data_IF_592937029604
#
_entry.id   IF_592937029604
#
_cell.length_a   1.000
_cell.length_b   1.000
_cell.length_c   1.000
_cell.angle_alpha   90.00
_cell.angle_beta   90.00
_cell.angle_gamma   90.00
#
_symmetry.space_group_name_H-M   'P 1'
#
loop_
_entity.id
_entity.type
_entity.pdbx_description
1 polymer ?
#
# COMPACT_ATOMS: atom_id res chain seq x y z
N UNK A 1 0.59 -6.08 14.94
CA UNK A 1 1.39 -4.87 14.82
C UNK A 1 1.18 -5.04 13.21
N UNK A 2 1.13 -3.59 12.64
CA UNK A 2 1.18 -3.73 11.28
C UNK A 2 2.29 -4.13 10.63
N UNK A 3 1.84 -5.18 9.70
CA UNK A 3 3.37 -5.05 8.75
C UNK A 3 3.64 -4.59 7.59
N UNK A 4 4.92 -3.96 6.92
CA UNK A 4 5.18 -2.82 6.54
C UNK A 4 5.68 -3.75 5.06
N UNK A 5 5.71 -3.13 4.05
CA UNK A 5 5.98 -3.75 2.84
C UNK A 5 7.21 -2.17 2.19
N UNK A 6 8.49 -2.10 1.90
CA UNK A 6 9.07 -1.27 1.39
C UNK A 6 9.43 -1.58 0.14
N UNK A 7 9.07 -0.72 -0.62
CA UNK A 7 9.59 -0.94 -2.27
C UNK A 7 10.84 0.17 -2.34
N UNK A 8 11.87 -0.38 -2.81
CA UNK A 8 12.87 0.36 -3.32
C UNK A 8 13.13 0.13 -4.59
N UNK A 9 14.59 1.03 -5.13
CA UNK A 9 15.21 0.38 -6.42
C UNK A 9 15.79 -0.55 -6.74
N UNK A 10 15.77 -1.46 -8.08
CA UNK A 10 16.02 -2.77 -8.24
C UNK A 10 17.69 -3.13 -7.47
N UNK A 11 18.68 -1.96 -7.91
CA UNK A 11 19.57 -2.09 -7.22
C UNK A 11 19.92 -2.74 -5.67
N UNK A 12 18.84 -2.04 -5.13
CA UNK A 12 18.96 -2.25 -3.15
C UNK A 12 17.71 -3.27 -2.72
N UNK A 13 17.01 -3.69 -3.67
CA UNK A 13 15.72 -4.53 -3.13
C UNK A 13 15.90 -5.25 -2.25
N UNK A 14 17.46 -6.11 -2.00
CA UNK A 14 17.80 -7.30 -1.43
C UNK A 14 18.23 -6.96 -0.13
N UNK A 15 18.85 -5.52 -0.14
CA UNK A 15 19.19 -5.06 1.11
C UNK A 15 17.49 -4.52 2.12
N UNK A 16 16.91 -3.48 1.28
CA UNK A 16 15.60 -3.29 1.85
C UNK A 16 14.54 -4.29 2.65
N UNK A 17 15.26 -5.99 1.54
CA UNK A 17 14.16 -6.75 2.15
C UNK A 17 15.12 -7.25 3.62
N UNK A 18 15.66 -6.98 3.78
CA UNK A 18 15.88 -7.62 5.28
C UNK A 18 15.25 -6.66 6.35
N UNK A 19 14.54 -5.45 6.03
CA UNK A 19 14.23 -3.93 6.85
C UNK A 19 12.32 -4.42 6.30
N UNK A 20 12.09 -5.36 5.68
CA UNK A 20 10.69 -5.17 5.34
C UNK A 20 10.00 -6.71 5.97
N UNK A 21 8.69 -6.09 6.55
CA UNK A 21 7.96 -7.41 7.00
C UNK A 21 7.05 -8.29 5.68
N UNK A 22 6.62 -8.26 4.48
CA UNK A 22 6.71 -8.76 3.40
C UNK A 22 7.32 -8.09 2.10
N UNK A 23 7.50 -8.68 1.04
CA UNK A 23 7.71 -8.09 -0.55
C UNK A 23 6.17 -8.03 -1.25
N UNK A 24 6.25 -6.73 -1.60
CA UNK A 24 4.95 -5.87 -2.47
C UNK A 24 5.85 -5.53 -4.09
N UNK A 25 4.70 -6.26 -4.91
CA UNK A 25 5.15 -6.61 -6.19
C UNK A 25 4.36 -5.84 -7.34
N UNK A 26 5.00 -4.84 -8.02
CA UNK A 26 3.99 -4.21 -9.28
C UNK A 26 4.20 -5.08 -10.10
N UNK A 27 3.10 -5.36 -10.60
CA UNK A 27 2.94 -6.53 -11.91
C UNK A 27 3.75 -6.03 -13.52
N UNK A 28 3.21 -4.73 -13.50
CA UNK A 28 3.77 -4.26 -14.98
C UNK A 28 5.72 -4.67 -14.75
N UNK A 29 6.07 -4.29 -13.62
CA UNK A 29 7.50 -4.23 -13.78
C UNK A 29 7.88 -6.09 -14.03
N UNK A 30 6.96 -6.60 -14.20
CA UNK A 30 7.13 -8.13 -14.77
C UNK A 30 7.36 -8.19 -15.81
N UNK A 31 6.86 -7.44 -16.54
CA UNK A 31 7.11 -7.42 -18.05
C UNK A 31 8.29 -6.87 -18.47
N UNK A 32 8.68 -5.54 -18.11
CA UNK A 32 9.57 -4.81 -18.49
C UNK A 32 10.90 -5.28 -17.77
N UNK A 33 10.74 -6.00 -16.82
CA UNK A 33 12.50 -6.30 -15.83
C UNK A 33 12.26 -7.38 -15.58
N UNK A 34 12.88 -8.84 -15.79
CA UNK A 34 13.29 -10.14 -15.58
C UNK A 34 13.61 -10.15 -14.31
N UNK A 35 15.03 -9.58 -13.75
CA UNK A 35 15.54 -9.67 -12.22
C UNK A 35 14.55 -8.83 -11.28
N UNK A 36 13.55 -8.20 -11.94
CA UNK A 36 12.76 -7.79 -10.65
C UNK A 36 11.72 -9.07 -10.47
N UNK A 37 11.52 -9.90 -11.30
CA UNK A 37 10.39 -10.78 -11.51
C UNK A 37 11.50 -12.15 -10.70
N UNK A 38 12.77 -12.38 -11.03
CA UNK A 38 13.44 -13.04 -10.20
C UNK A 38 14.05 -13.09 -8.85
N UNK A 39 13.85 -11.71 -8.27
CA UNK A 39 13.97 -11.49 -6.77
C UNK A 39 12.54 -11.19 -6.51
N UNK A 40 11.16 -11.47 -6.64
CA UNK A 40 10.54 -12.07 -6.33
C UNK A 40 10.48 -13.95 -5.92
N UNK A 41 10.49 -14.53 -6.85
CA UNK A 41 10.86 -15.93 -6.87
C UNK A 41 11.91 -16.45 -6.06
N UNK A 42 13.25 -15.33 -5.84
CA UNK A 42 13.80 -15.85 -4.61
C UNK A 42 13.80 -15.33 -3.33
N UNK A 43 13.09 -14.54 -2.97
CA UNK A 43 12.11 -14.00 -2.00
C UNK A 43 11.23 -14.93 -1.45
N UNK A 44 10.46 -15.08 -2.51
CA UNK A 44 9.48 -16.62 -1.63
C UNK A 44 10.43 -17.95 -1.51
N UNK A 45 11.25 -18.46 -2.23
CA UNK A 45 11.98 -19.49 -2.02
C UNK A 45 12.92 -19.31 -0.68
N UNK A 46 13.43 -17.84 0.19
CA UNK A 46 13.84 -17.50 1.08
C UNK A 46 12.56 -17.46 2.32
N UNK A 47 11.61 -17.69 1.81
CA UNK A 47 10.05 -17.65 3.38
C UNK A 47 9.08 -16.63 3.23
N UNK A 48 9.76 -15.59 2.63
CA UNK A 48 8.75 -14.32 2.49
C UNK A 48 7.91 -14.52 1.62
N UNK A 49 6.54 -13.29 2.40
CA UNK A 49 5.33 -12.97 1.37
C UNK A 49 5.67 -12.27 0.74
N UNK A 50 5.02 -12.59 -0.53
CA UNK A 50 4.44 -11.59 -1.54
C UNK A 50 3.31 -11.19 -2.07
N UNK A 51 3.29 -9.89 -2.08
CA UNK A 51 2.05 -9.47 -1.94
C UNK A 51 2.01 -8.78 -4.10
N UNK A 52 1.22 -9.08 -4.51
CA UNK A 52 1.21 -9.14 -6.19
C UNK A 52 0.32 -7.75 -6.17
N UNK A 53 0.93 -6.50 -6.76
CA UNK A 53 -0.42 -4.91 -7.32
C UNK A 53 -0.41 -5.49 -8.27
N UNK A 54 -1.92 -4.79 -8.81
CA UNK A 54 -2.59 -4.75 -10.29
C UNK A 54 -1.49 -3.46 -10.85
N UNK A 55 -0.96 -2.69 -10.23
CA UNK A 55 -0.41 -1.54 -10.71
C UNK A 55 -1.11 -0.73 -11.16
N UNK A 56 -2.19 -0.62 -11.27
CA UNK A 56 -3.13 0.64 -11.42
C UNK A 56 -3.01 2.41 -11.44
N UNK A 57 -2.12 2.36 -10.03
CA UNK A 57 -1.74 3.63 -9.73
C UNK A 57 -0.66 4.30 -10.31
N UNK A 58 0.41 3.24 -10.99
CA UNK A 58 1.12 3.38 -11.98
C UNK A 58 1.08 3.50 -13.59
N UNK A 59 0.06 3.00 -13.71
CA UNK A 59 -0.69 2.60 -15.16
C UNK A 59 -1.53 3.45 -15.36
N UNK A 60 -2.72 4.19 -14.40
CA UNK A 60 -3.35 4.77 -14.66
C UNK A 60 -4.97 3.82 -14.72
N UNK A 61 -4.82 2.92 -15.21
CA UNK A 61 -5.71 2.05 -15.26
C UNK A 61 -5.10 0.08 -15.39
N UNK A 62 -5.80 -0.13 -14.64
CA UNK A 62 -5.44 -1.69 -13.92
C UNK A 62 -4.96 -2.39 -15.25
N UNK A 63 -4.31 -3.55 -14.83
CA UNK A 63 -2.93 -4.23 -15.82
C UNK A 63 -4.03 -4.68 -16.23
N UNK A 64 -4.02 -5.59 -17.49
CA UNK A 64 -4.33 -6.75 -18.09
C UNK A 64 -5.08 -8.28 -17.91
N UNK A 65 -6.12 -7.80 -17.10
CA UNK A 65 -7.17 -9.00 -16.71
C UNK A 65 -6.46 -10.63 -16.78
N UNK A 66 -6.06 -10.88 -17.79
CA UNK A 66 -5.67 -12.13 -18.38
C UNK A 66 -3.99 -12.64 -17.83
N UNK A 67 -3.52 -11.17 -18.19
CA UNK A 67 -2.00 -11.51 -17.81
C UNK A 67 -1.91 -11.02 -16.21
N UNK A 68 -2.88 -10.39 -15.68
CA UNK A 68 -2.04 -10.93 -14.52
C UNK A 68 -2.68 -12.12 -13.83
N UNK A 69 -3.83 -12.13 -14.11
CA UNK A 69 -3.91 -13.77 -13.99
C UNK A 69 -2.74 -15.10 -14.16
N UNK A 70 -2.41 -14.71 -15.24
CA UNK A 70 -1.18 -15.45 -15.74
C UNK A 70 0.16 -15.32 -14.41
N UNK A 71 0.70 -14.34 -14.33
CA UNK A 71 1.21 -13.98 -13.19
C UNK A 71 1.10 -14.21 -12.06
N UNK A 72 -0.08 -13.69 -11.35
CA UNK A 72 -0.76 -14.48 -10.30
C UNK A 72 -0.59 -16.21 -10.00
N UNK A 73 -0.73 -16.94 -11.19
CA UNK A 73 -0.21 -18.45 -11.55
C UNK A 73 1.10 -18.52 -11.66
N UNK A 74 1.66 -17.81 -12.12
CA UNK A 74 3.21 -18.02 -12.26
C UNK A 74 4.31 -17.81 -11.01
N UNK A 75 3.82 -17.14 -10.38
CA UNK A 75 4.27 -15.81 -8.91
C UNK A 75 3.71 -16.69 -7.81
N UNK A 76 2.41 -17.12 -7.93
CA UNK A 76 1.60 -17.68 -6.97
C UNK A 76 1.90 -16.90 -5.33
N UNK A 77 1.45 -15.82 -5.41
CA UNK A 77 1.65 -14.99 -4.25
C UNK A 77 0.89 -15.20 -3.33
N UNK A 78 1.59 -14.60 -2.10
CA UNK A 78 0.77 -14.71 -1.18
C UNK A 78 -0.80 -14.25 -0.83
N UNK A 79 -0.75 -12.85 -1.85
CA UNK A 79 -1.63 -11.84 -1.47
C UNK A 79 -1.76 -11.60 -2.50
N UNK A 80 -2.99 -11.17 -3.51
CA UNK A 80 -2.15 -10.29 -4.35
C UNK A 80 -3.90 -9.06 -4.74
N UNK A 81 -3.99 -7.84 -5.03
CA UNK A 81 -5.02 -7.19 -5.42
C UNK A 81 -5.71 -7.08 -6.65
N UNK A 82 -7.01 -7.60 -6.62
CA UNK A 82 -7.73 -7.79 -7.98
C UNK A 82 -8.24 -6.46 -8.72
N UNK A 83 -7.87 -6.73 -10.25
CA UNK A 83 -7.58 -5.65 -10.80
C UNK A 83 -9.12 -4.90 -10.50
N UNK A 84 -9.05 -3.83 -10.21
CA UNK A 84 -9.98 -2.59 -10.06
C UNK A 84 -10.24 -1.31 -11.05
N UNK A 85 -11.12 -0.40 -10.70
CA UNK A 85 -11.31 0.93 -11.25
C UNK A 85 -11.12 2.28 -10.32
N UNK A 86 -10.36 3.17 -10.87
CA UNK A 86 -9.94 4.48 -10.19
C UNK A 86 -10.66 5.03 -9.52
N UNK A 87 -11.49 5.04 -8.52
CA UNK A 87 -12.44 6.27 -8.24
C UNK A 87 -14.36 6.08 -8.61
N UNK A 88 -14.21 4.49 -9.09
CA UNK A 88 -15.20 3.84 -9.87
C UNK A 88 -15.67 2.75 -9.12
N UNK A 89 -16.93 2.85 -8.03
CA UNK A 89 -17.58 1.73 -7.40
C UNK A 89 -18.26 0.75 -8.64
N UNK A 90 -18.33 1.19 -9.27
CA UNK A 90 -19.85 -0.06 -10.23
C UNK A 90 -18.64 -0.72 -11.03
N UNK A 91 -18.06 -0.45 -11.60
CA UNK A 91 -16.99 -1.50 -12.58
C UNK A 91 -15.91 -2.23 -11.92
N UNK A 92 -15.89 -1.59 -10.10
CA UNK A 92 -14.92 -2.06 -9.29
C UNK A 92 -15.46 -2.90 -8.76
N UNK A 93 -16.87 -3.23 -8.59
CA UNK A 93 -17.58 -4.28 -7.89
C UNK A 93 -17.57 -4.97 -9.46
N UNK A 94 -17.89 -4.85 -10.61
CA UNK A 94 -18.26 -5.57 -11.90
C UNK A 94 -16.53 -6.60 -12.24
N UNK A 95 -15.61 -5.80 -12.09
CA UNK A 95 -14.22 -6.18 -12.23
C UNK A 95 -14.01 -7.42 -11.12
N UNK A 96 -14.78 -7.39 -9.67
CA UNK A 96 -13.97 -8.14 -8.81
C UNK A 96 -15.24 -9.27 -9.01
N UNK A 97 -16.47 -9.53 -9.12
CA UNK A 97 -17.17 -10.57 -9.80
C UNK A 97 -16.90 -11.34 -10.59
N UNK A 98 -16.63 -10.92 -11.77
CA UNK A 98 -16.16 -11.22 -13.18
C UNK A 98 -14.88 -11.74 -13.07
N UNK A 99 -13.91 -11.43 -11.90
CA UNK A 99 -12.17 -11.91 -11.22
C UNK A 99 -13.20 -13.36 -10.46
N UNK A 100 -13.56 -13.25 -9.38
CA UNK A 100 -14.11 -14.45 -8.78
C UNK A 100 -14.85 -15.86 -9.58
N UNK A 101 -15.45 -15.16 -10.68
CA UNK A 101 -16.36 -16.22 -12.06
C UNK A 101 -14.78 -16.97 -12.65
N UNK A 102 -13.87 -16.24 -13.24
CA UNK A 102 -13.36 -16.51 -14.10
C UNK A 102 -12.02 -16.73 -13.76
N UNK A 103 -11.56 -16.35 -12.63
CA UNK A 103 -10.15 -16.45 -11.78
C UNK A 103 -10.23 -17.46 -10.58
N UNK A 104 -11.38 -18.39 -10.12
CA UNK A 104 -11.52 -18.68 -9.07
C UNK A 104 -10.73 -19.76 -8.40
N UNK A 105 -9.84 -20.82 -8.86
CA UNK A 105 -9.23 -21.51 -8.44
C UNK A 105 -7.66 -21.24 -9.03
N UNK A 106 -7.31 -20.07 -9.24
CA UNK A 106 -5.88 -19.46 -8.65
C UNK A 106 -5.46 -19.13 -7.27
N UNK A 107 -4.40 -19.08 -6.89
CA UNK A 107 -4.08 -19.64 -5.60
C UNK A 107 -3.91 -17.87 -5.06
N UNK A 108 -3.38 -17.84 -3.73
CA UNK A 108 -3.27 -16.58 -2.88
C UNK A 108 -4.74 -15.98 -2.56
N UNK A 109 -4.85 -15.18 -1.30
CA UNK A 109 -6.03 -13.97 -1.07
C UNK A 109 -6.10 -13.11 -2.00
N UNK A 110 -7.17 -13.02 -2.25
CA UNK A 110 -7.74 -11.51 -2.88
C UNK A 110 -7.95 -10.79 -2.14
N UNK A 111 -7.50 -9.55 -2.59
CA UNK A 111 -7.80 -8.07 -2.19
C UNK A 111 -8.72 -7.21 -2.70
N UNK A 112 -9.63 -6.68 -2.46
CA UNK A 112 -10.16 -5.96 -2.69
C UNK A 112 -10.57 -4.61 -2.42
N UNK A 113 -9.67 -3.79 -3.44
CA UNK A 113 -9.84 -2.45 -3.33
C UNK A 113 -11.05 -1.13 -2.82
N UNK A 114 -11.18 -0.78 -2.10
CA UNK A 114 -12.82 0.25 -1.67
C UNK A 114 -12.05 1.32 -2.87
N UNK A 115 -13.00 1.69 -3.54
CA UNK A 115 -13.14 2.94 -4.70
C UNK A 115 -14.14 3.95 -4.68
N UNK A 116 -14.38 5.03 -4.96
CA UNK A 116 -15.04 5.93 -5.28
C UNK A 116 -15.22 7.27 -4.90
N UNK A 117 -15.99 7.98 -5.45
CA UNK A 117 -15.14 9.57 -5.37
C UNK A 117 -16.32 10.37 -4.29
N UNK A 118 -17.62 9.68 -3.79
CA UNK A 118 -18.44 10.19 -2.69
C UNK A 118 -18.47 9.63 -1.69
N UNK A 119 -18.68 9.60 -0.69
CA UNK A 119 -18.76 8.36 0.62
C UNK A 119 -19.89 7.42 0.36
N UNK A 120 -21.18 8.26 0.15
CA UNK A 120 -21.99 7.12 -0.57
C UNK A 120 -21.46 5.88 -1.39
N UNK A 121 -20.42 6.26 -2.05
CA UNK A 121 -19.94 4.99 -3.25
C UNK A 121 -18.97 4.25 -2.14
N UNK A 122 -18.25 4.84 -1.55
CA UNK A 122 -16.82 4.44 -0.94
C UNK A 122 -17.84 3.37 0.08
N UNK A 123 -18.78 3.78 0.77
CA UNK A 123 -19.44 2.71 1.84
C UNK A 123 -19.98 1.66 0.91
N UNK A 124 -20.85 1.75 -0.16
CA UNK A 124 -20.87 1.18 -1.38
C UNK A 124 -20.13 -0.37 -1.40
N UNK A 125 -18.96 -0.03 -1.60
CA UNK A 125 -18.13 -0.24 -2.62
C UNK A 125 -17.09 -1.24 -0.94
N UNK A 126 -17.30 -0.75 -0.42
CA UNK A 126 -16.44 -1.01 1.29
C UNK A 126 -17.73 -2.48 1.74
N UNK A 127 -18.99 -2.53 1.41
CA UNK A 127 -19.94 -3.06 2.27
C UNK A 127 -19.44 -4.38 1.00
N UNK A 128 -19.80 -4.17 0.11
CA UNK A 128 -19.31 -4.98 -1.23
C UNK A 128 -17.96 -6.22 -1.08
N UNK A 129 -16.87 -5.34 -1.03
CA UNK A 129 -15.63 -6.17 -0.44
C UNK A 129 -15.33 -6.81 0.79
N UNK A 130 -16.01 -6.42 2.23
CA UNK A 130 -15.94 -7.05 2.95
C UNK A 130 -16.89 -7.96 3.30
N UNK A 131 -17.98 -8.58 2.12
CA UNK A 131 -18.30 -9.56 2.14
C UNK A 131 -17.86 -10.30 1.32
N UNK A 132 -17.22 -10.22 -0.23
CA UNK A 132 -16.44 -10.70 -0.98
C UNK A 132 -14.76 -11.37 -1.02
N UNK A 133 -14.20 -10.28 -0.33
CA UNK A 133 -12.41 -9.93 -0.62
C UNK A 133 -12.14 -10.71 0.69
N UNK A 134 -11.25 -11.80 0.60
CA UNK A 134 -10.57 -12.15 1.42
C UNK A 134 -9.63 -10.95 2.39
N UNK A 135 -9.61 -9.69 2.24
CA UNK A 135 -8.52 -8.77 2.47
C UNK A 135 -9.63 -7.38 1.91
N UNK A 136 -9.28 -6.33 2.56
CA UNK A 136 -9.53 -5.04 1.98
C UNK A 136 -8.59 -3.71 1.96
N UNK A 137 -8.34 -3.33 0.87
CA UNK A 137 -7.34 -1.97 0.38
C UNK A 137 -8.30 -1.00 0.82
N UNK A 138 -7.61 0.24 1.07
CA UNK A 138 -7.93 1.91 1.13
C UNK A 138 -6.75 2.66 0.74
N UNK A 139 -6.84 3.30 -0.30
CA UNK A 139 -5.68 3.78 -0.82
C UNK A 139 -5.56 5.18 -0.38
N UNK A 140 -4.31 5.56 -0.40
CA UNK A 140 -4.20 6.91 -0.06
C UNK A 140 -4.82 8.34 -0.48
N UNK A 141 -5.00 8.40 -1.61
CA UNK A 141 -4.62 9.55 -2.75
C UNK A 141 -6.18 9.62 -3.52
N UNK A 142 -7.67 9.21 -2.52
CA UNK A 142 -8.93 9.49 -3.45
C UNK A 142 -9.01 11.23 -3.15
N UNK A 143 -9.87 11.58 -4.49
CA UNK A 143 -10.61 12.65 -4.62
C UNK A 143 -11.06 12.95 -3.69
N UNK A 144 -11.97 12.29 -3.02
CA UNK A 144 -12.95 12.52 -1.84
C UNK A 144 -12.04 13.09 -0.72
N UNK A 145 -10.58 12.85 0.22
CA UNK A 145 -9.83 13.28 0.58
C UNK A 145 -9.45 14.76 0.11
N UNK A 146 -9.70 15.29 -0.84
CA UNK A 146 -9.07 16.64 -1.47
C UNK A 146 -10.05 17.71 -1.07
N UNK A 147 -11.62 17.00 -0.93
CA UNK A 147 -13.08 18.12 -0.70
C UNK A 147 -13.02 17.81 0.73
N UNK A 148 -12.96 16.55 1.62
CA UNK A 148 -13.61 16.44 2.84
C UNK A 148 -12.60 17.00 4.03
N UNK A 149 -11.32 16.75 3.45
CA UNK A 149 -10.22 16.50 5.10
C UNK A 149 -9.94 17.98 4.35
N UNK A 150 -9.32 18.94 5.89
CA UNK A 150 -8.39 19.68 5.92
C UNK A 150 -6.87 19.57 6.15
N UNK A 151 -6.45 20.49 5.16
CA UNK A 151 -4.71 20.55 5.06
C UNK A 151 -3.63 21.15 4.60
N UNK A 152 -2.28 21.56 4.60
CA UNK A 152 -2.04 23.18 4.45
C UNK A 152 -1.83 22.82 3.21
N UNK A 153 -1.73 21.25 2.11
CA UNK A 153 -1.37 21.01 0.85
C UNK A 153 -1.99 19.54 0.34
N UNK A 154 -1.90 19.08 -0.35
CA UNK A 154 -3.02 17.60 -1.50
C UNK A 154 -1.90 16.69 -0.07
N UNK A 155 -1.14 16.88 0.20
CA UNK A 155 -0.47 15.32 0.96
C UNK A 155 -0.68 15.54 2.30
N UNK A 156 -1.41 16.69 3.28
CA UNK A 156 -1.82 16.66 4.60
C UNK A 156 -3.76 16.53 4.13
N UNK A 157 -4.13 16.62 3.07
CA UNK A 157 -5.46 16.23 2.73
C UNK A 157 -5.87 14.65 2.72
N UNK A 158 -4.85 14.21 1.80
CA UNK A 158 -4.55 12.61 1.76
C UNK A 158 -4.49 11.92 2.94
N UNK A 159 -3.58 12.28 3.83
CA UNK A 159 -3.10 11.72 5.36
C UNK A 159 -4.58 12.38 5.99
N UNK A 160 -4.97 13.04 5.81
CA UNK A 160 -6.04 13.09 7.22
C UNK A 160 -7.57 12.82 6.26
N UNK A 161 -7.53 12.85 5.13
CA UNK A 161 -8.63 12.39 4.53
C UNK A 161 -8.70 11.04 4.75
N UNK A 162 -7.97 10.12 4.65
CA UNK A 162 -7.88 8.71 4.95
C UNK A 162 -8.25 8.11 6.34
N UNK A 163 -7.55 8.79 7.30
CA UNK A 163 -7.63 8.85 8.68
C UNK A 163 -9.44 8.84 9.19
N UNK A 164 -9.56 10.20 8.43
CA UNK A 164 -11.18 10.46 8.71
C UNK A 164 -12.22 9.86 8.40
N UNK A 165 -11.78 8.86 7.24
CA UNK A 165 -12.34 7.66 6.68
C UNK A 165 -12.64 6.57 6.68
N UNK A 166 -11.55 6.11 7.80
CA UNK A 166 -11.68 5.34 8.27
C UNK A 166 -12.70 5.38 9.84
N UNK A 167 -11.89 6.58 10.46
CA UNK A 167 -12.62 7.23 11.69
C UNK A 167 -14.37 6.46 11.24
N UNK A 168 -14.59 7.22 10.12
CA UNK A 168 -16.33 7.75 10.03
C UNK A 168 -16.85 6.11 9.72
N UNK A 169 -15.88 5.34 9.10
CA UNK A 169 -16.28 3.66 8.40
C UNK A 169 -16.64 3.38 10.21
N UNK A 170 -15.42 3.14 11.04
CA UNK A 170 -15.35 2.63 12.38
C UNK A 170 -16.67 3.15 13.07
N UNK A 171 -16.77 4.72 13.17
CA UNK A 171 -17.74 4.93 14.25
C UNK A 171 -19.01 4.97 13.73
N UNK A 172 -19.36 4.67 12.66
CA UNK A 172 -20.78 4.23 11.69
C UNK A 172 -20.89 2.98 11.88
N UNK A 173 -19.96 2.15 12.71
CA UNK A 173 -20.26 0.60 12.88
C UNK A 173 -20.07 -0.59 11.17
N UNK A 174 -19.68 0.50 10.47
CA UNK A 174 -19.38 -0.30 9.25
C UNK A 174 -18.56 -1.16 8.99
N UNK A 175 -17.12 -1.32 10.05
CA UNK A 175 -15.83 -1.47 9.53
C UNK A 175 -16.17 -3.07 10.04
N UNK A 176 -15.52 -4.36 9.43
CA UNK A 176 -15.51 -5.53 9.45
C UNK A 176 -14.32 -5.34 10.46
N UNK A 177 -14.30 -5.63 11.60
CA UNK A 177 -12.88 -6.18 12.70
C UNK A 177 -12.17 -7.39 12.63
N UNK A 178 -12.91 -8.57 11.76
CA UNK A 178 -12.43 -9.57 11.57
C UNK A 178 -11.73 -9.81 10.40
N UNK A 179 -12.03 -8.73 9.71
CA UNK A 179 -11.15 -8.69 8.41
C UNK A 179 -10.49 -7.53 7.93
N UNK A 180 -9.05 -8.16 7.44
CA UNK A 180 -7.92 -7.72 7.20
C UNK A 180 -7.75 -6.87 6.50
N UNK A 181 -7.48 -4.67 6.76
CA UNK A 181 -7.32 -4.43 5.76
C UNK A 181 -6.18 -4.32 5.55
N UNK A 182 -5.52 -3.90 4.63
CA UNK A 182 -4.49 -2.67 3.39
C UNK A 182 -4.45 -1.60 3.74
N UNK A 183 -3.62 -1.06 3.86
CA UNK A 183 -3.30 0.55 3.47
C UNK A 183 -2.66 0.97 2.11
N UNK A 184 -3.01 1.51 1.34
CA UNK A 184 -2.53 1.24 0.36
C UNK A 184 -1.19 2.60 0.15
N UNK A 185 -0.35 2.34 -0.21
CA UNK A 185 0.71 3.73 -0.09
C UNK A 185 1.17 4.68 1.29
N UNK A 186 1.75 5.85 0.63
CA UNK A 186 1.92 6.23 2.03
C UNK A 186 1.97 8.02 1.52
N UNK A 187 0.87 9.14 2.48
CA UNK A 187 1.29 10.05 1.90
C UNK A 187 2.55 10.96 2.94
N UNK A 188 1.73 10.80 3.94
CA UNK A 188 2.84 11.25 4.89
C UNK A 188 3.17 10.81 6.20
N UNK A 189 3.78 9.86 6.83
CA UNK A 189 4.24 8.99 7.88
C UNK A 189 3.65 9.37 9.25
N UNK A 190 3.12 10.46 9.58
CA UNK A 190 2.47 10.65 10.31
C UNK A 190 0.72 10.21 10.69
N UNK A 191 0.27 9.85 9.55
CA UNK A 191 -0.82 9.46 9.51
C UNK A 191 -0.79 7.92 10.29
N UNK A 192 0.35 7.24 10.23
CA UNK A 192 0.26 6.29 10.91
C UNK A 192 0.75 5.76 12.47
N UNK A 193 1.26 7.14 12.88
CA UNK A 193 0.92 7.36 14.25
C UNK A 193 -0.26 7.60 15.33
N UNK A 194 -1.11 8.55 14.31
CA UNK A 194 -2.75 8.13 14.39
C UNK A 194 -3.19 6.55 14.92
N UNK A 195 -3.12 5.67 13.78
CA UNK A 195 -3.08 4.43 14.32
C UNK A 195 -2.94 3.71 15.21
N UNK A 196 -0.85 4.01 15.57
CA UNK A 196 -0.60 3.35 16.70
C UNK A 196 -0.91 3.77 18.00
N UNK A 197 -1.71 5.29 17.84
CA UNK A 197 -2.00 5.57 19.28
C UNK A 197 -3.10 5.14 20.09
N UNK A 198 -4.02 4.43 18.79
CA UNK A 198 -5.30 3.79 19.43
C UNK A 198 -5.55 2.66 18.64
N UNK A 199 -4.05 1.58 18.75
CA UNK A 199 -3.73 0.33 18.14
C UNK A 199 -4.98 -0.61 18.77
N UNK A 200 -5.69 -0.47 19.89
CA UNK A 200 -6.70 -1.40 20.10
C UNK A 200 -8.23 -1.47 18.91
N UNK A 201 -8.39 0.09 18.76
CA UNK A 201 -9.42 0.54 17.78
C UNK A 201 -9.03 0.28 16.57
N UNK A 202 -7.88 0.29 15.95
CA UNK A 202 -7.39 0.08 14.66
C UNK A 202 -6.71 -1.39 14.21
N UNK A 203 -6.98 -2.69 15.07
CA UNK A 203 -5.89 -3.51 15.00
C UNK A 203 -6.46 -4.63 13.46
N UNK A 204 -7.58 -4.27 13.19
CA UNK A 204 -7.90 -4.73 11.85
C UNK A 204 -7.30 -4.37 10.71
N UNK A 205 -6.70 -3.02 10.70
CA UNK A 205 -5.24 -3.08 10.17
C UNK A 205 -4.30 -3.58 10.32
N UNK A 206 -3.61 -5.06 9.38
CA UNK A 206 -3.31 -6.00 8.88
C UNK A 206 -1.85 -5.49 8.53
N UNK A 207 -2.07 -4.63 7.36
CA UNK A 207 -0.51 -4.03 6.48
C UNK A 207 -0.50 -2.64 5.77
N UNK A 208 0.35 -2.46 5.54
CA UNK A 208 0.61 -1.10 4.27
C UNK A 208 2.21 -1.20 3.23
N UNK A 209 2.08 -0.83 2.79
CA UNK A 209 3.29 -0.59 1.44
C UNK A 209 3.58 0.63 1.78
N UNK A 210 4.54 0.96 1.14
CA UNK A 210 5.41 2.46 1.06
C UNK A 210 7.03 2.10 0.25
N UNK A 211 7.05 2.99 -0.50
CA UNK A 211 8.05 3.93 -0.92
C UNK A 211 9.18 5.21 0.11
N UNK A 212 8.32 5.60 0.48
CA UNK A 212 8.25 7.18 1.09
C UNK A 212 9.90 7.27 1.94
N UNK A 213 10.26 5.95 2.50
CA UNK A 213 11.31 6.14 3.41
C UNK A 213 12.85 6.07 2.60
N UNK A 214 12.61 5.51 1.66
CA UNK A 214 13.35 4.81 0.19
C UNK A 214 13.74 6.19 -0.61
N UNK A 215 12.72 6.67 -0.85
CA UNK A 215 12.60 7.92 -2.30
C UNK A 215 13.29 8.89 -1.44
N UNK A 216 13.07 9.32 0.23
CA UNK A 216 13.43 10.55 0.67
C UNK A 216 14.96 10.09 1.11
N UNK A 217 14.98 8.83 1.63
CA UNK A 217 16.42 8.83 1.69
C UNK A 217 17.49 8.41 0.56
N UNK A 218 17.02 8.87 -0.81
CA UNK A 218 17.61 8.40 -2.04
C UNK A 218 17.98 10.18 -2.23
N UNK A 219 17.20 10.75 -1.68
CA UNK A 219 16.76 12.05 -2.01
C UNK A 219 18.01 13.41 -1.06
N UNK A 220 18.68 12.71 0.32
CA UNK A 220 19.36 13.22 0.68
C UNK A 220 18.40 13.39 1.99
N UNK A 221 16.89 12.81 2.10
CA UNK A 221 16.37 13.84 3.37
C UNK A 221 15.93 13.15 4.42
N UNK A 222 16.45 13.49 5.84
CA UNK A 222 16.41 12.51 6.78
C UNK A 222 15.09 12.76 7.43
N UNK A 223 14.44 11.52 8.03
CA UNK A 223 13.09 11.56 8.83
C UNK A 223 13.46 12.33 9.59
N UNK A 224 12.69 13.28 10.79
CA UNK A 224 12.61 13.51 12.58
C UNK A 224 11.64 12.37 12.81
N UNK A 225 11.37 12.42 14.19
CA UNK A 225 10.58 11.66 14.87
C UNK A 225 9.30 11.61 14.17
N UNK A 226 8.44 12.29 13.81
CA UNK A 226 7.34 11.84 12.74
C UNK A 226 7.45 11.79 11.57
N UNK A 227 8.25 11.67 10.86
CA UNK A 227 8.82 11.67 9.60
C UNK A 227 9.66 12.72 8.56
N UNK A 228 8.57 13.03 7.49
CA UNK A 228 8.85 14.07 7.00
C UNK A 228 7.78 15.10 6.57
N UNK A 229 7.62 16.47 6.68
CA UNK A 229 6.88 17.54 6.93
C UNK A 229 5.67 17.14 5.60
N UNK A 230 6.65 17.45 4.77
CA UNK A 230 5.94 17.13 3.42
C UNK A 230 6.17 16.11 2.72
N UNK A 231 6.17 16.06 1.22
CA UNK A 231 6.35 14.53 0.55
C UNK A 231 6.87 15.05 -0.71
N UNK A 232 7.67 14.33 -1.18
CA UNK A 232 8.71 14.44 -2.09
C UNK A 232 7.44 14.24 -3.69
N UNK A 233 7.40 14.84 -4.29
CA UNK A 233 6.96 15.22 -5.72
C UNK A 233 7.42 14.30 -6.75
N UNK A 234 8.02 13.22 -6.10
CA UNK A 234 8.94 11.95 -7.00
C UNK A 234 8.48 10.62 -6.77
N UNK A 235 8.15 10.33 -7.99
CA UNK A 235 7.56 8.55 -8.03
C UNK A 235 9.13 7.76 -7.76
N UNK A 236 9.11 6.59 -7.13
CA UNK A 236 9.95 5.74 -7.15
C UNK A 236 10.45 5.17 -8.28
N UNK A 237 9.44 4.85 -9.72
CA UNK A 237 10.33 4.79 -10.98
C UNK A 237 10.95 5.39 -11.68
N UNK A 238 11.34 6.86 -11.26
CA UNK A 238 12.19 7.95 -11.22
C UNK A 238 13.33 7.53 -10.83
N UNK A 239 13.43 6.61 -10.06
CA UNK A 239 14.77 6.19 -9.67
C UNK A 239 15.17 4.53 -9.47
N UNK A 240 14.33 4.15 -10.20
CA UNK A 240 14.23 2.62 -10.18
C UNK A 240 15.21 2.01 -10.51
N UNK A 241 15.71 2.61 -12.11
CA UNK A 241 16.83 1.74 -12.46
C UNK A 241 18.42 2.57 -12.16
N UNK A 242 18.75 2.79 -10.75
CA UNK A 242 19.74 3.44 -10.84
C UNK A 242 20.74 1.89 -10.49
N UNK A 243 21.96 2.47 -10.97
CA UNK A 243 22.85 1.58 -10.81
C UNK A 243 23.34 0.74 -9.24
N UNK A 244 23.65 1.99 -8.19
CA UNK A 244 24.06 1.77 -7.08
C UNK A 244 23.53 2.83 -6.07
N UNK A 245 23.89 2.81 -5.04
CA UNK A 245 23.28 3.85 -4.25
C UNK A 245 24.73 3.95 -3.32
N UNK A 246 25.00 4.98 -2.97
CA UNK A 246 26.34 5.43 -2.08
C UNK A 246 25.93 5.23 -0.61
N UNK A 247 26.81 4.91 0.63
CA UNK A 247 26.97 4.17 1.16
C UNK A 247 25.89 5.32 2.11
N UNK A 248 26.79 6.52 1.86
CA UNK A 248 25.80 7.40 2.90
C UNK A 248 24.24 7.60 2.83
N UNK A 249 23.57 7.48 1.28
CA UNK A 249 22.03 7.19 0.86
C UNK A 249 21.69 5.86 1.27
N UNK A 250 22.73 5.15 1.73
CA UNK A 250 21.99 3.47 2.18
C UNK A 250 21.99 3.65 3.61
N UNK A 251 22.47 4.07 4.36
CA UNK A 251 22.40 4.88 6.19
C UNK A 251 21.56 5.51 6.23
N UNK A 252 21.07 6.49 5.14
CA UNK A 252 20.07 7.61 5.72
C UNK A 252 18.57 6.83 5.08
N UNK A 253 19.12 5.53 3.58
CA UNK A 253 17.24 5.02 4.21
C UNK A 253 16.96 4.49 5.06
N UNK A 254 18.44 3.44 5.74
CA UNK A 254 18.29 2.47 6.82
C UNK A 254 17.71 3.37 7.92
N UNK A 255 17.75 4.74 8.30
CA UNK A 255 17.57 5.16 9.02
C UNK A 255 16.06 5.36 9.08
N UNK A 256 15.48 6.16 7.82
CA UNK A 256 14.29 6.68 7.38
C UNK A 256 13.36 4.70 7.47
N UNK A 257 13.68 3.97 6.94
CA UNK A 257 12.82 3.21 7.53
C UNK A 257 13.12 2.40 8.74
N UNK A 258 13.50 3.15 9.74
CA UNK A 258 13.56 2.78 11.05
C UNK A 258 13.00 3.63 11.88
N UNK A 259 13.15 5.14 11.37
CA UNK A 259 12.17 5.91 11.60
C UNK A 259 10.71 5.94 11.56
N UNK A 260 9.88 5.27 10.36
CA UNK A 260 8.79 4.66 9.81
C UNK A 260 8.22 3.99 10.62
N UNK A 261 9.29 2.73 10.86
CA UNK A 261 8.57 1.23 11.64
C UNK A 261 8.70 2.36 13.28
N UNK A 262 9.17 2.98 13.39
CA UNK A 262 9.14 3.60 15.03
C UNK A 262 7.65 4.11 15.09
N UNK A 263 7.10 5.36 13.73
CA UNK A 263 5.47 5.77 13.87
C UNK A 263 4.95 4.70 13.82
N UNK A 264 5.13 3.70 13.06
CA UNK A 264 3.88 2.71 12.88
C UNK A 264 3.69 1.98 14.29
N UNK A 265 4.93 1.41 14.98
CA UNK A 265 4.62 0.42 15.66
C UNK A 265 4.85 0.90 17.57
N UNK A 266 5.16 2.29 17.62
CA UNK A 266 4.96 3.17 19.01
C UNK A 266 3.72 3.85 19.13
N UNK A 267 3.16 3.75 20.45
CA UNK A 267 2.22 4.51 20.24
C UNK A 267 2.73 6.16 20.60
N UNK A 268 2.35 7.10 19.92
CA UNK A 268 2.57 8.85 20.09
C UNK A 268 1.85 9.16 21.47
N UNK A 269 3.07 9.36 22.03
CA UNK A 269 2.20 10.24 23.64
C UNK A 269 1.50 11.26 22.92
N UNK A 270 0.11 11.48 22.97
CA UNK A 270 -0.79 12.80 22.51
C UNK A 270 -0.48 13.72 24.00
N UNK A 271 0.62 14.41 23.41
CA UNK A 271 0.90 15.71 24.52
C UNK A 271 -0.85 16.93 24.35
N UNK A 272 -1.48 16.18 25.30
CA UNK A 272 -3.16 16.90 25.77
C UNK A 272 -2.61 18.41 25.26
#
# INVERSE_FOLDING_TARGET
>A
MIKIAHEAPLCIMPHVREMTDYCYALVHLFEECNEYYDYFVESKKLGRSVLLDNSIFELGVAFDADKFASWVEKLQPHEYIVPDSLENTDTTIENFDKWLSTYKDLPGKKIGVVQGKTYKEIVECYKYMSDKADKIAISFDYSYYLVTALGVNKYHQYCNGRYNLINNLFDGGLINANKPHHLLGCSLPVEFGFYSSNYTKYKFIDSLDTSNPVVNGMHNIKYESLGVKDKLNVKLIECFYVKSVKKEGLDLIDHNIKQFRSIVHTPQLTTK
#
